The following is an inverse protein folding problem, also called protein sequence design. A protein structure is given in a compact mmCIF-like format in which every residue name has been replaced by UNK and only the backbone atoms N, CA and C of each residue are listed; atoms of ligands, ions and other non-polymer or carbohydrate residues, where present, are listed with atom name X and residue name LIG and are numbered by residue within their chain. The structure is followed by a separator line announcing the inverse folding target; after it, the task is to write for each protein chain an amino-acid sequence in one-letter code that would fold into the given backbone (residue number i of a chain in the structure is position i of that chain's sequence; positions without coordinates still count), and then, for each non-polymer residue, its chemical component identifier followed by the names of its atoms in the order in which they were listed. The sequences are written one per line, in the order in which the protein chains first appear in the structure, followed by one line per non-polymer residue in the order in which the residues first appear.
data_IF_066912907068
#
_entry.id   IF_066912907068
#
_cell.length_a   1.000
_cell.length_b   1.000
_cell.length_c   1.000
_cell.angle_alpha   90.00
_cell.angle_beta   90.00
_cell.angle_gamma   90.00
#
_symmetry.space_group_name_H-M   'P 1'
#
loop_
_entity.id
_entity.type
_entity.pdbx_description
1 polymer ?
#
# COMPACT_ATOMS: atom_id res chain seq x y z
N UNK A 1 -11.93 -16.21 -10.08
CA UNK A 1 -12.41 -15.38 -8.78
C UNK A 1 -11.64 -14.15 -8.64
N UNK A 2 -10.18 -14.58 -8.63
CA UNK A 2 -9.39 -12.54 -8.94
C UNK A 2 -9.53 -11.74 -9.77
N UNK A 3 -10.00 -12.14 -11.17
CA UNK A 3 -10.42 -11.36 -12.25
C UNK A 3 -12.17 -10.33 -11.41
N UNK A 4 -12.48 -11.54 -10.83
CA UNK A 4 -13.82 -10.26 -10.15
C UNK A 4 -13.58 -9.06 -9.31
N UNK A 5 -13.04 -10.05 -8.31
CA UNK A 5 -12.18 -8.97 -7.38
C UNK A 5 -11.70 -7.65 -8.05
N UNK A 6 -10.61 -8.20 -8.90
CA UNK A 6 -10.02 -6.48 -9.46
C UNK A 6 -11.08 -5.99 -10.31
N UNK A 7 -11.81 -6.77 -10.95
CA UNK A 7 -12.91 -5.53 -11.45
C UNK A 7 -13.91 -5.22 -10.28
N UNK A 8 -14.16 -5.81 -9.71
CA UNK A 8 -14.86 -5.10 -8.66
C UNK A 8 -14.44 -3.72 -7.80
N UNK A 9 -12.77 -3.90 -7.40
CA UNK A 9 -12.03 -2.44 -7.02
C UNK A 9 -11.66 -1.61 -7.97
N UNK A 10 -12.02 -2.03 -9.19
CA UNK A 10 -11.55 -0.91 -10.49
C UNK A 10 -12.63 0.24 -10.81
N UNK A 11 -14.25 -0.16 -10.56
CA UNK A 11 -14.86 0.70 -11.11
C UNK A 11 -15.25 1.64 -9.26
N UNK A 12 -14.65 1.06 -8.37
CA UNK A 12 -15.15 2.18 -7.14
C UNK A 12 -13.93 2.98 -7.21
N UNK A 13 -14.40 4.28 -6.82
CA UNK A 13 -13.56 5.56 -6.31
C UNK A 13 -12.31 5.02 -5.78
N UNK A 14 -11.01 6.44 -5.87
CA UNK A 14 -10.23 5.37 -5.16
C UNK A 14 -10.44 5.98 -3.59
N UNK A 15 -11.43 7.18 -3.13
CA UNK A 15 -11.27 7.04 -1.38
C UNK A 15 -12.16 5.98 -1.16
N UNK A 16 -13.10 4.84 -1.68
CA UNK A 16 -13.37 4.11 -1.43
C UNK A 16 -12.70 2.97 -0.99
N UNK A 17 -12.14 2.36 -2.10
CA UNK A 17 -10.87 1.62 -1.96
C UNK A 17 -9.90 1.56 -1.05
N UNK A 18 -9.24 3.37 -0.92
CA UNK A 18 -8.72 3.35 0.46
C UNK A 18 -9.17 3.16 1.58
N UNK A 19 -10.54 3.36 2.11
CA UNK A 19 -11.12 3.19 3.32
C UNK A 19 -11.86 1.66 3.30
N UNK A 20 -11.79 1.16 2.22
CA UNK A 20 -12.28 -0.54 2.24
C UNK A 20 -10.52 -1.09 2.71
N UNK A 21 -9.78 -0.92 1.89
CA UNK A 21 -8.35 -1.09 2.23
C UNK A 21 -7.34 -0.80 3.73
N UNK A 22 -7.78 -0.02 4.33
CA UNK A 22 -8.14 0.56 5.38
C UNK A 22 -8.65 -0.62 6.38
N UNK A 23 -9.69 -0.16 6.42
CA UNK A 23 -10.35 -1.37 7.70
C UNK A 23 -9.55 -2.93 7.32
N UNK A 24 -9.59 -3.42 6.19
CA UNK A 24 -8.60 -4.88 6.15
C UNK A 24 -7.37 -4.69 6.51
N UNK A 25 -6.78 -3.72 6.57
CA UNK A 25 -5.21 -3.78 7.48
C UNK A 25 -5.40 -3.12 8.68
N UNK A 26 -6.44 -2.36 8.89
CA UNK A 26 -6.93 -2.60 10.94
C UNK A 26 -7.22 -3.78 10.89
N UNK A 27 -7.89 -4.82 10.40
CA UNK A 27 -8.24 -6.07 10.96
C UNK A 27 -7.25 -6.61 11.17
N UNK A 28 -6.15 -6.67 10.06
CA UNK A 28 -5.02 -7.80 9.62
C UNK A 28 -4.20 -7.45 11.44
N UNK A 29 -4.30 -5.87 11.53
CA UNK A 29 -3.36 -5.54 12.46
C UNK A 29 -4.12 -6.00 14.36
N UNK A 30 -5.05 -6.20 14.63
CA UNK A 30 -5.84 -6.55 15.66
C UNK A 30 -5.63 -8.49 15.74
N UNK A 31 -5.58 -9.02 14.74
CA UNK A 31 -5.53 -10.48 14.73
C UNK A 31 -4.14 -10.88 15.12
N UNK A 32 -3.86 -12.44 14.89
CA UNK A 32 -2.52 -12.93 14.84
C UNK A 32 -2.45 -13.01 13.46
N UNK A 33 -2.52 -12.47 12.34
CA UNK A 33 -2.36 -12.58 10.96
C UNK A 33 -0.75 -13.10 10.68
N UNK A 34 -0.57 -14.24 9.63
CA UNK A 34 1.01 -14.37 9.81
C UNK A 34 1.25 -12.76 8.89
N UNK A 35 0.61 -11.89 8.00
CA UNK A 35 0.93 -11.02 8.02
C UNK A 35 1.63 -9.77 8.97
N UNK A 36 0.75 -9.66 10.23
CA UNK A 36 1.17 -8.94 11.42
C UNK A 36 2.18 -9.40 11.53
N UNK A 37 2.83 -10.80 12.07
CA UNK A 37 4.25 -11.15 12.01
C UNK A 37 5.06 -11.10 11.45
N UNK A 38 5.25 -11.11 10.14
CA UNK A 38 6.00 -10.84 9.06
C UNK A 38 6.63 -9.22 9.01
N UNK A 39 5.39 -8.47 9.19
CA UNK A 39 5.77 -7.06 9.15
C UNK A 39 6.23 -6.45 10.66
N UNK A 40 5.88 -7.02 11.67
CA UNK A 40 6.29 -6.68 13.10
C UNK A 40 8.04 -7.47 13.08
N UNK A 41 8.25 -8.55 12.47
CA UNK A 41 10.19 -8.80 12.43
C UNK A 41 10.46 -7.82 11.42
N UNK A 42 10.17 -7.66 10.28
CA UNK A 42 10.76 -6.83 9.23
C UNK A 42 10.76 -5.44 10.46
N UNK A 43 10.23 -5.03 10.68
CA UNK A 43 9.88 -3.65 11.77
C UNK A 43 11.12 -3.40 12.81
N UNK A 44 10.99 -4.39 13.76
CA UNK A 44 11.73 -4.87 14.65
C UNK A 44 13.32 -4.98 13.97
N UNK A 45 13.71 -5.41 13.14
CA UNK A 45 14.79 -6.08 12.42
C UNK A 45 15.33 -4.57 11.80
N UNK A 46 14.26 -3.35 10.93
CA UNK A 46 14.65 -2.46 10.35
C UNK A 46 14.87 -1.60 11.02
N UNK A 47 14.41 -1.44 12.37
CA UNK A 47 14.23 0.12 12.76
C UNK A 47 14.20 -0.21 14.36
N UNK A 48 15.36 -1.00 15.29
CA UNK A 48 15.73 -1.83 16.38
C UNK A 48 15.45 -0.16 17.25
N UNK A 49 16.18 1.02 17.06
CA UNK A 49 16.68 2.56 17.49
C UNK A 49 14.71 2.80 18.02
N UNK A 50 13.76 2.39 17.30
CA UNK A 50 12.20 2.81 17.76
C UNK A 50 12.31 1.85 18.92
N UNK A 51 11.23 2.83 19.83
CA UNK A 51 10.64 2.24 21.38
C UNK A 51 9.56 1.09 21.14
N UNK A 52 9.54 -0.16 21.58
CA UNK A 52 7.99 -0.62 20.95
C UNK A 52 7.07 -0.50 20.81
N UNK A 53 6.95 1.01 20.89
CA UNK A 53 4.98 1.83 21.17
C UNK A 53 5.62 2.35 19.68
N UNK A 54 6.36 2.79 19.09
CA UNK A 54 6.18 3.14 18.22
C UNK A 54 6.81 1.96 17.05
N UNK A 55 7.44 1.28 17.04
CA UNK A 55 7.10 -0.04 16.17
C UNK A 55 5.99 -1.25 15.98
N UNK A 56 5.32 -0.59 17.19
CA UNK A 56 3.68 -1.34 17.28
C UNK A 56 2.73 -0.44 16.40
N UNK A 57 3.00 0.35 16.51
CA UNK A 57 2.44 1.85 15.56
C UNK A 57 2.80 2.17 14.53
N UNK A 58 4.17 1.63 13.81
CA UNK A 58 4.83 1.36 12.54
C UNK A 58 3.82 0.17 12.30
N UNK A 59 3.95 -1.05 13.01
CA UNK A 59 3.40 -1.91 12.68
C UNK A 59 2.27 -1.89 11.84
N UNK A 60 1.22 -1.36 12.59
CA UNK A 60 -0.28 -0.98 12.69
C UNK A 60 -0.59 -0.07 11.35
N UNK A 61 0.46 1.05 10.90
CA UNK A 61 0.14 2.04 9.72
C UNK A 61 0.26 1.13 8.62
N UNK A 62 1.62 0.50 8.51
CA UNK A 62 1.91 -0.31 7.70
C UNK A 62 1.06 -1.50 6.89
N UNK A 63 0.64 -2.43 8.13
CA UNK A 63 -0.37 -3.10 7.28
C UNK A 63 -2.07 -2.00 7.07
N UNK A 64 -2.21 -0.83 6.97
CA UNK A 64 -3.22 -0.72 6.91
C UNK A 64 -2.84 0.23 5.23
N UNK A 65 -1.63 0.82 5.30
CA UNK A 65 -1.19 1.30 3.86
C UNK A 65 -1.26 0.45 2.79
N UNK A 66 -0.46 -1.39 3.16
CA UNK A 66 -0.67 -2.55 2.23
C UNK A 66 -2.04 -3.16 2.01
N UNK A 67 -2.92 -2.93 3.20
CA UNK A 67 -4.64 -2.94 2.93
C UNK A 67 -4.85 -2.57 1.92
N UNK A 68 -4.59 -0.97 1.50
CA UNK A 68 -5.42 0.13 1.02
C UNK A 68 -4.45 0.05 -0.34
N UNK A 69 -2.93 -0.52 -0.63
CA UNK A 69 -2.24 -0.87 -1.36
C UNK A 69 -3.42 -2.50 -2.47
N UNK A 70 -3.67 -2.90 -2.10
CA UNK A 70 -4.36 -4.24 -1.86
C UNK A 70 -5.71 -3.77 -2.77
N UNK A 71 -6.25 -2.90 -2.12
CA UNK A 71 -7.20 -2.55 -2.57
C UNK A 71 -7.40 -1.76 -4.06
N UNK A 72 -6.73 -0.76 -3.89
CA UNK A 72 -6.17 0.01 -5.30
C UNK A 72 -5.61 -0.41 -6.45
N UNK A 73 -5.23 -2.14 -6.54
CA UNK A 73 -4.45 -2.55 -7.58
C UNK A 73 -5.45 -2.90 -8.63
N UNK A 74 -7.02 -3.13 -8.72
CA UNK A 74 -7.81 -2.72 -9.46
C UNK A 74 -7.91 -1.93 -9.64
N UNK A 75 -7.99 -0.56 -9.30
CA UNK A 75 -8.20 0.49 -10.34
C UNK A 75 -6.83 1.14 -10.69
N UNK A 76 -5.89 0.88 -10.56
CA UNK A 76 -4.55 0.90 -10.68
C UNK A 76 -4.35 0.38 -12.46
N UNK A 77 -4.94 -1.02 -12.50
CA UNK A 77 -4.13 -1.99 -13.11
C UNK A 77 -5.39 -1.90 -14.16
N UNK A 78 -6.73 -1.91 -14.28
CA UNK A 78 -7.40 -1.74 -15.37
C UNK A 78 -7.72 -0.09 -15.53
N UNK A 79 -7.27 0.63 -15.25
CA UNK A 79 -7.02 1.68 -15.55
C UNK A 79 -5.88 2.63 -16.77
N UNK A 80 -6.20 3.52 -17.84
CA UNK A 80 -5.03 4.02 -18.42
C UNK A 80 -4.07 4.72 -17.63
N UNK A 81 -2.83 4.87 -18.15
CA UNK A 81 -1.80 5.32 -17.80
C UNK A 81 -2.03 7.13 -17.35
N UNK A 82 -2.70 7.65 -18.52
CA UNK A 82 -3.30 9.01 -18.30
C UNK A 82 -4.41 9.09 -17.12
N UNK A 83 -5.19 8.55 -17.21
CA UNK A 83 -6.24 8.80 -16.07
C UNK A 83 -4.91 8.10 -14.85
N UNK A 84 -4.24 7.41 -14.69
CA UNK A 84 -3.73 7.36 -13.16
C UNK A 84 -2.99 8.20 -13.03
N UNK A 85 -2.18 8.72 -14.09
CA UNK A 85 -1.15 10.24 -13.98
C UNK A 85 -2.04 11.17 -13.19
N UNK A 86 -3.06 11.35 -13.51
CA UNK A 86 -3.39 12.34 -12.51
C UNK A 86 -3.42 12.01 -11.01
N UNK A 87 -3.57 11.16 -10.65
CA UNK A 87 -3.69 10.85 -9.11
C UNK A 87 -1.79 11.04 -8.49
N UNK A 88 -1.18 11.20 -9.20
CA UNK A 88 0.39 11.50 -8.80
C UNK A 88 0.14 12.94 -8.22
N UNK A 89 0.61 13.27 -6.98
CA UNK A 89 0.80 14.88 -6.49
C UNK A 89 2.10 15.61 -6.75
N UNK A 90 2.43 14.43 -6.62
CA UNK A 90 4.23 15.15 -6.68
C UNK A 90 5.20 13.98 -6.98
N UNK A 91 6.41 14.21 -7.69
CA UNK A 91 7.71 13.49 -8.27
C UNK A 91 8.51 14.07 -7.50
N UNK A 92 9.79 13.40 -7.27
CA UNK A 92 10.91 13.96 -6.56
C UNK A 92 12.18 12.86 -7.05
N UNK A 93 13.03 13.71 -7.69
CA UNK A 93 14.49 12.94 -8.33
C UNK A 93 14.20 12.86 -9.76
N UNK A 94 12.87 13.49 -10.71
CA UNK A 94 13.22 13.03 -12.52
C UNK A 94 13.98 13.33 -13.15
N UNK A 95 15.07 13.94 -12.54
CA UNK A 95 16.66 14.71 -13.49
C UNK A 95 17.19 13.35 -13.34
N UNK A 96 17.47 12.22 -12.54
CA UNK A 96 17.97 11.26 -12.53
C UNK A 96 17.29 10.04 -13.70
N UNK A 97 16.33 9.90 -14.34
CA UNK A 97 15.44 9.65 -15.07
C UNK A 97 16.21 9.72 -16.27
N UNK A 98 16.29 10.83 -16.67
CA UNK A 98 16.87 11.49 -18.15
C UNK A 98 18.45 11.08 -17.81
N UNK A 99 18.78 9.90 -18.37
CA UNK A 99 20.57 9.77 -18.70
C UNK A 99 20.60 8.78 -19.99
N UNK A 100 21.58 9.01 -20.41
CA UNK A 100 21.79 8.27 -22.19
C UNK A 100 22.15 6.38 -21.68
N UNK A 101 22.33 6.23 -20.41
CA UNK A 101 22.81 5.08 -20.02
C UNK A 101 21.34 4.61 -19.80
N UNK A 102 20.83 3.55 -20.13
CA UNK A 102 19.34 2.92 -19.47
C UNK A 102 19.24 2.10 -18.08
N UNK A 103 18.59 2.44 -17.19
CA UNK A 103 18.46 2.48 -15.95
C UNK A 103 17.92 1.19 -15.85
#
# INVERSE_FOLDING_TARGET
MIKFILTFFSILPLRINHFIGAMIGRYLSLTNSDSKKVVSKNIQTCFPDLSDTEQQNLVKKSLIETGKGLSESGFIWFNSFKNNATYITKTTGMKHLKSDSPV
#
